data_IF_853442305297
#
_entry.id   IF_853442305297
#
_cell.length_a   1.000
_cell.length_b   1.000
_cell.length_c   1.000
_cell.angle_alpha   90.00
_cell.angle_beta   90.00
_cell.angle_gamma   90.00
#
_symmetry.space_group_name_H-M   'P 1'
#
loop_
_entity.id
_entity.type
_entity.pdbx_description
1 polymer ?
#
# COMPACT_ATOMS: atom_id res chain seq x y z
N UNK A 1 -38.66 26.82 -37.06
CA UNK A 1 -37.85 26.34 -36.24
C UNK A 1 -36.56 26.14 -36.71
N UNK A 2 -35.45 26.54 -36.74
CA UNK A 2 -34.50 25.38 -36.33
C UNK A 2 -33.81 24.96 -35.17
N UNK A 3 -33.08 23.62 -34.78
CA UNK A 3 -32.37 23.39 -33.39
C UNK A 3 -31.00 23.73 -33.71
N UNK A 4 -30.50 24.58 -32.58
CA UNK A 4 -28.99 25.19 -32.70
C UNK A 4 -28.68 23.74 -31.73
N UNK A 5 -28.02 22.68 -32.41
CA UNK A 5 -26.79 21.66 -32.23
C UNK A 5 -26.37 22.26 -30.53
N UNK A 6 -26.42 21.23 -29.91
CA UNK A 6 -25.74 21.35 -28.55
C UNK A 6 -24.39 21.15 -28.48
N UNK A 7 -23.34 22.26 -28.48
CA UNK A 7 -22.44 22.36 -28.13
C UNK A 7 -21.64 21.19 -26.69
N UNK A 8 -20.75 19.86 -27.26
CA UNK A 8 -20.74 18.85 -26.33
C UNK A 8 -19.16 19.85 -26.05
N UNK A 9 -18.78 20.31 -25.32
CA UNK A 9 -17.94 21.39 -24.91
C UNK A 9 -16.83 19.66 -24.31
N UNK A 10 -16.03 18.76 -24.81
CA UNK A 10 -15.65 17.61 -24.41
C UNK A 10 -14.18 18.39 -23.77
N UNK A 11 -14.28 18.48 -22.37
CA UNK A 11 -12.69 18.89 -22.08
C UNK A 11 -11.62 17.99 -22.01
N UNK A 12 -10.90 17.90 -22.92
CA UNK A 12 -9.40 17.40 -23.56
C UNK A 12 -9.29 17.12 -21.56
N UNK A 13 -9.41 16.26 -20.73
CA UNK A 13 -8.95 15.41 -19.67
C UNK A 13 -7.58 15.12 -19.76
N UNK A 14 -6.17 15.84 -19.90
CA UNK A 14 -5.36 15.20 -20.32
C UNK A 14 -5.57 14.30 -19.31
N UNK A 15 -4.80 12.79 -19.48
CA UNK A 15 -4.74 11.76 -18.56
C UNK A 15 -3.21 11.63 -17.93
N UNK A 16 -3.58 12.09 -16.52
CA UNK A 16 -2.37 12.29 -15.65
C UNK A 16 -2.06 10.45 -15.93
N UNK A 17 -1.52 9.50 -16.17
CA UNK A 17 -1.20 8.20 -15.64
C UNK A 17 -0.34 9.16 -14.36
N UNK A 18 -1.06 8.20 -12.99
CA UNK A 18 0.07 7.90 -12.15
C UNK A 18 0.81 6.82 -12.28
N UNK A 19 2.20 6.92 -11.88
CA UNK A 19 3.81 5.60 -12.03
C UNK A 19 2.51 4.70 -10.79
N UNK A 20 3.38 4.01 -11.10
CA UNK A 20 3.45 2.92 -10.48
C UNK A 20 4.19 3.12 -9.59
N UNK A 21 4.10 2.94 -8.02
CA UNK A 21 5.39 2.91 -7.19
C UNK A 21 6.61 1.86 -7.39
N UNK A 22 7.52 2.16 -7.37
CA UNK A 22 9.15 1.49 -7.40
C UNK A 22 9.89 1.02 -5.92
N UNK A 23 10.09 0.16 -5.87
CA UNK A 23 11.04 0.60 -4.49
C UNK A 23 12.05 1.07 -4.90
N UNK A 24 12.46 2.33 -4.64
CA UNK A 24 13.22 3.29 -4.81
C UNK A 24 13.45 4.25 -3.32
N UNK A 25 13.74 5.59 -3.19
CA UNK A 25 14.08 6.35 -2.49
C UNK A 25 12.29 6.96 -1.68
N UNK A 26 11.67 7.64 -3.34
CA UNK A 26 10.14 8.25 -2.65
C UNK A 26 9.30 6.93 -2.41
N UNK A 27 9.79 5.81 -2.56
CA UNK A 27 8.42 4.39 -1.91
C UNK A 27 9.13 4.25 -0.76
N UNK A 28 10.47 4.57 -0.05
CA UNK A 28 10.97 4.30 0.99
C UNK A 28 10.19 5.73 1.65
N UNK A 29 10.34 6.87 1.40
CA UNK A 29 10.03 7.70 2.40
C UNK A 29 8.47 7.46 2.43
N UNK A 30 7.38 7.34 1.62
CA UNK A 30 6.26 7.09 1.75
C UNK A 30 5.68 5.79 2.59
N UNK A 31 6.47 4.59 2.43
CA UNK A 31 6.28 3.86 3.56
C UNK A 31 6.71 4.26 4.89
N UNK A 32 7.79 4.83 5.09
CA UNK A 32 8.18 5.88 6.24
C UNK A 32 7.23 6.52 6.88
N UNK A 33 6.49 7.17 6.29
CA UNK A 33 5.82 7.99 6.74
C UNK A 33 4.15 7.27 7.23
N UNK A 34 4.01 6.07 6.43
CA UNK A 34 2.74 5.23 6.94
C UNK A 34 3.21 4.64 8.51
N UNK A 35 4.30 4.05 8.13
CA UNK A 35 5.00 3.38 9.43
C UNK A 35 5.28 4.02 10.74
N UNK A 36 5.23 5.39 10.86
CA UNK A 36 5.20 6.61 11.64
C UNK A 36 3.78 7.38 12.18
N UNK A 37 3.26 6.96 11.22
CA UNK A 37 1.40 7.09 11.37
C UNK A 37 0.63 6.11 12.33
N UNK A 38 1.07 4.68 11.75
CA UNK A 38 0.61 3.81 12.36
C UNK A 38 0.22 3.75 13.95
N UNK A 39 -0.27 3.53 14.80
CA UNK A 39 -0.66 3.49 16.74
C UNK A 39 0.41 2.39 17.31
N UNK A 40 1.86 2.16 16.48
CA UNK A 40 2.65 1.11 17.15
C UNK A 40 3.33 1.41 18.41
N UNK A 41 3.43 1.04 19.26
CA UNK A 41 4.50 1.77 20.49
C UNK A 41 5.85 1.24 20.22
N UNK A 42 6.43 0.75 19.35
CA UNK A 42 7.84 0.74 18.73
C UNK A 42 8.13 1.07 17.64
N UNK A 43 9.00 2.01 16.99
CA UNK A 43 9.63 2.42 15.72
C UNK A 43 9.41 1.12 14.92
N UNK A 44 8.87 0.77 13.96
CA UNK A 44 9.09 -0.30 13.27
C UNK A 44 10.02 0.77 11.53
N UNK A 45 11.04 -0.61 11.62
CA UNK A 45 11.93 0.21 10.24
C UNK A 45 12.74 -1.47 9.34
N UNK A 46 12.15 -1.19 8.42
CA UNK A 46 12.44 -1.79 7.14
C UNK A 46 13.87 -1.96 6.67
N UNK A 47 14.30 -3.61 6.19
CA UNK A 47 15.19 -3.04 5.30
C UNK A 47 15.07 -2.86 4.24
N UNK A 48 16.05 -2.46 2.67
CA UNK A 48 15.95 -2.09 1.47
C UNK A 48 15.15 -3.68 0.46
N UNK A 49 15.55 -4.82 1.34
CA UNK A 49 15.21 -5.79 0.97
C UNK A 49 13.56 -5.94 1.55
N UNK A 50 13.09 -6.07 2.24
CA UNK A 50 11.38 -6.06 2.72
C UNK A 50 10.55 -4.73 2.08
N UNK A 51 11.15 -3.56 1.65
CA UNK A 51 10.90 -2.22 0.96
C UNK A 51 10.60 -2.98 -0.65
N UNK A 52 11.68 -3.95 -1.43
CA UNK A 52 11.71 -4.19 -2.37
C UNK A 52 10.43 -5.36 -2.36
N UNK A 53 10.32 -5.94 -1.76
CA UNK A 53 9.28 -7.04 -1.43
C UNK A 53 7.78 -6.51 -1.20
N UNK A 54 7.38 -5.47 -0.05
CA UNK A 54 6.20 -4.96 -0.02
C UNK A 54 5.94 -4.16 -1.24
N UNK A 55 6.36 -3.17 -2.20
CA UNK A 55 6.12 -2.90 -3.61
C UNK A 55 5.96 -3.87 -4.31
N UNK A 56 6.73 -4.94 -4.70
CA UNK A 56 5.96 -6.33 -5.44
C UNK A 56 4.55 -6.79 -4.79
N UNK A 57 4.37 -6.85 -3.49
CA UNK A 57 3.05 -7.28 -2.84
C UNK A 57 1.89 -6.60 -3.53
N UNK A 58 2.90 -4.98 -3.29
CA UNK A 58 1.54 -3.61 -3.65
C UNK A 58 0.85 -4.01 -4.82
N UNK A 59 2.14 -4.50 -5.87
CA UNK A 59 2.27 -4.08 -7.47
C UNK A 59 2.34 -2.75 -7.41
N UNK A 60 2.68 -1.82 -6.47
CA UNK A 60 3.13 -0.58 -6.76
C UNK A 60 2.06 0.51 -6.52
N UNK A 61 0.75 -0.08 -5.96
CA UNK A 61 -0.61 0.45 -6.03
C UNK A 61 -0.72 1.19 -4.36
N UNK A 62 -0.67 2.30 -4.03
CA UNK A 62 -0.78 2.85 -2.85
C UNK A 62 -1.87 2.48 -2.10
N UNK A 63 -2.72 2.03 -2.28
CA UNK A 63 -3.87 1.52 -1.45
C UNK A 63 -3.85 0.09 -1.00
N UNK A 64 -2.44 -0.81 -1.61
CA UNK A 64 -2.88 -1.99 -1.44
C UNK A 64 -1.63 -1.82 -0.32
N UNK A 65 -0.47 -1.11 -0.60
CA UNK A 65 0.75 -0.99 0.24
C UNK A 65 0.34 -0.38 1.66
N UNK A 66 -0.78 0.46 1.88
CA UNK A 66 -1.76 0.83 3.17
C UNK A 66 -2.54 -0.33 3.58
N UNK A 67 -3.25 -1.16 3.00
CA UNK A 67 -3.55 -2.19 3.21
C UNK A 67 -2.96 -3.21 4.21
N UNK A 68 -1.81 -3.91 3.54
CA UNK A 68 -0.95 -4.82 4.11
C UNK A 68 -0.09 -4.25 4.76
N UNK A 69 0.04 -2.81 5.02
CA UNK A 69 0.85 -2.31 6.52
C UNK A 69 -0.42 -2.18 7.44
N UNK A 70 -1.18 -1.93 7.29
CA UNK A 70 -2.35 -2.16 8.14
C UNK A 70 -2.45 -3.26 8.93
N UNK A 71 -2.93 -4.18 8.09
CA UNK A 71 -2.71 -5.99 8.60
C UNK A 71 -1.65 -6.01 9.37
N UNK A 72 -0.62 -5.96 9.20
CA UNK A 72 0.59 -6.14 10.06
C UNK A 72 0.65 -5.25 11.28
N UNK A 73 -0.12 -3.90 10.98
CA UNK A 73 0.05 -3.19 12.13
C UNK A 73 -1.24 -3.75 13.65
N UNK A 74 -2.30 -4.61 13.07
CA UNK A 74 -3.28 -5.24 13.72
C UNK A 74 -3.03 -6.10 14.28
N UNK A 75 -1.89 -7.16 13.42
CA UNK A 75 -1.42 -8.78 14.10
C UNK A 75 -0.15 -7.73 15.09
N UNK A 76 0.59 -6.94 14.83
CA UNK A 76 1.86 -6.90 15.81
C UNK A 76 1.36 -5.94 17.13
N UNK A 77 -0.29 -5.16 16.99
CA UNK A 77 -1.06 -4.98 18.10
C UNK A 77 -1.79 -5.92 19.16
N UNK A 78 -1.75 -7.32 18.68
CA UNK A 78 -2.53 -8.31 18.76
C UNK A 78 -1.65 -9.18 19.54
N UNK A 79 -0.17 -9.72 19.00
CA UNK A 79 0.52 -10.32 19.61
C UNK A 79 1.44 -9.90 20.68
N UNK A 80 1.21 -8.30 20.74
CA UNK A 80 1.85 -7.90 21.58
C UNK A 80 3.12 -7.32 21.61
N UNK A 81 3.96 -7.08 20.23
CA UNK A 81 5.31 -7.21 19.64
C UNK A 81 5.07 -5.69 18.74
N UNK A 82 4.27 -4.95 18.79
CA UNK A 82 3.89 -3.44 18.99
C UNK A 82 4.88 -3.15 17.77
N UNK A 83 5.54 -3.92 16.55
CA UNK A 83 6.50 -3.54 16.11
C UNK A 83 6.08 -3.86 14.49
N UNK A 84 6.14 -3.30 13.18
CA UNK A 84 6.76 -4.75 11.83
C UNK A 84 8.17 -4.66 12.05
N UNK A 85 7.85 -6.16 12.11
CA UNK A 85 9.61 -6.51 11.19
C UNK A 85 9.49 -6.60 10.24
N UNK A 86 10.77 -7.19 9.49
CA UNK A 86 11.31 -7.56 8.35
C UNK A 86 11.06 -8.95 7.68
N UNK A 87 10.48 -9.52 9.03
CA UNK A 87 9.58 -11.19 9.21
C UNK A 87 8.09 -10.77 8.61
N UNK A 88 7.81 -9.88 9.52
CA UNK A 88 6.22 -9.50 9.02
C UNK A 88 5.73 -9.63 7.92
N UNK A 89 6.80 -8.91 6.74
CA UNK A 89 6.81 -8.51 5.67
C UNK A 89 6.78 -9.66 4.69
N UNK A 90 7.86 -10.77 4.82
CA UNK A 90 7.99 -12.16 4.57
C UNK A 90 7.41 -13.30 4.74
N UNK A 91 6.57 -13.08 5.87
CA UNK A 91 5.37 -14.47 6.18
C UNK A 91 3.93 -13.87 5.65
N UNK A 92 3.96 -12.29 5.46
CA UNK A 92 2.76 -11.79 5.11
C UNK A 92 2.34 -12.43 4.09
N UNK A 93 0.52 -12.98 4.43
CA UNK A 93 -0.69 -13.70 3.01
C UNK A 93 -1.49 -13.15 3.14
N UNK A 94 -2.16 -12.63 2.23
CA UNK A 94 -3.57 -11.74 2.12
C UNK A 94 -4.59 -12.87 2.97
N UNK A 95 -5.63 -12.65 3.51
CA UNK A 95 -6.42 -12.82 4.32
C UNK A 95 -7.10 -14.05 3.79
N UNK A 96 -7.11 -14.00 2.52
CA UNK A 96 -8.00 -14.70 1.38
C UNK A 96 -7.49 -15.86 1.26
N UNK A 97 -6.08 -16.14 1.39
CA UNK A 97 -5.32 -17.69 1.48
C UNK A 97 -5.30 -17.97 2.76
N UNK A 98 -5.54 -16.75 3.77
CA UNK A 98 -5.28 -17.55 5.04
C UNK A 98 -6.70 -18.72 5.21
N UNK A 99 -7.76 -18.47 4.85
CA UNK A 99 -8.89 -19.14 4.82
C UNK A 99 -8.67 -20.74 4.11
N UNK A 100 -8.40 -20.47 3.23
CA UNK A 100 -8.18 -21.68 2.37
C UNK A 100 -6.93 -22.30 2.71
N UNK A 101 -5.95 -22.09 3.21
CA UNK A 101 -5.30 -23.00 4.19
C UNK A 101 -5.99 -23.66 5.30
N UNK A 102 -7.26 -23.71 5.53
CA UNK A 102 -7.11 -24.16 6.93
C UNK A 102 -8.99 -24.79 6.26
N UNK A 103 -9.09 -25.00 5.32
CA UNK A 103 -10.27 -25.76 4.71
C UNK A 103 -9.44 -27.03 4.24
#
# INVERSE_FOLDING_TARGET
MPSKTAVNRAVRLDQFVLPRWKANEEFQELVTAILRSLPLRVPSGLSSQSLRHLSRLGDGITARVFGILNELAIEAIKDGIERITDESIESWRPALEKEAAFA
#
